data_IF_034592674332
#
_entry.id   IF_034592674332
#
_cell.length_a   1.000
_cell.length_b   1.000
_cell.length_c   1.000
_cell.angle_alpha   90.00
_cell.angle_beta   90.00
_cell.angle_gamma   90.00
#
_symmetry.space_group_name_H-M   'P 1'
#
loop_
_entity.id
_entity.type
_entity.pdbx_description
1 polymer ?
#
# COMPACT_ATOMS: atom_id res chain seq x y z
N UNK A 1 -27.03 5.28 -19.78
CA UNK A 1 -25.32 5.08 -19.67
C UNK A 1 -24.18 4.37 -18.84
N UNK A 2 -24.74 3.38 -19.26
CA UNK A 2 -23.76 1.86 -18.97
C UNK A 2 -22.39 1.58 -19.57
N UNK A 3 -21.77 2.12 -19.64
CA UNK A 3 -20.02 1.44 -20.23
C UNK A 3 -19.02 1.21 -19.53
N UNK A 4 -18.88 0.25 -19.99
CA UNK A 4 -17.09 -0.46 -19.43
C UNK A 4 -17.02 -0.07 -17.93
N UNK A 5 -17.04 -0.81 -16.73
CA UNK A 5 -16.50 -0.91 -15.54
C UNK A 5 -15.15 0.93 -15.24
N UNK A 6 -16.07 1.57 -15.08
CA UNK A 6 -14.67 2.99 -14.30
C UNK A 6 -13.40 2.28 -13.97
N UNK A 7 -13.96 1.83 -13.18
CA UNK A 7 -12.57 1.31 -11.92
C UNK A 7 -11.29 0.36 -12.78
N UNK A 8 -11.99 -0.37 -13.75
CA UNK A 8 -10.98 -1.09 -14.65
C UNK A 8 -10.02 0.26 -15.33
N UNK A 9 -10.67 0.81 -16.09
CA UNK A 9 -10.56 1.84 -16.74
C UNK A 9 -9.23 2.63 -15.65
N UNK A 10 -9.55 3.25 -14.78
CA UNK A 10 -8.93 4.08 -13.75
C UNK A 10 -7.61 3.03 -13.48
N UNK A 11 -8.00 1.93 -13.17
CA UNK A 11 -6.92 0.83 -12.17
C UNK A 11 -5.47 1.04 -13.83
N UNK A 12 -5.69 0.88 -15.12
CA UNK A 12 -4.89 0.58 -16.32
C UNK A 12 -4.38 1.84 -16.12
N UNK A 13 -4.50 3.02 -15.83
CA UNK A 13 -3.42 4.12 -15.40
C UNK A 13 -2.65 3.79 -13.73
N UNK A 14 -3.70 3.62 -13.12
CA UNK A 14 -2.92 3.14 -11.60
C UNK A 14 -1.51 2.48 -12.46
N UNK A 15 -1.57 1.58 -12.99
CA UNK A 15 -1.03 0.55 -13.46
C UNK A 15 0.76 0.83 -14.16
N UNK A 16 0.28 2.36 -15.21
CA UNK A 16 0.83 2.87 -15.96
C UNK A 16 1.73 3.56 -15.22
N UNK A 17 1.46 4.54 -14.23
CA UNK A 17 2.14 5.36 -12.94
C UNK A 17 3.28 4.80 -12.54
N UNK A 18 2.54 3.36 -11.86
CA UNK A 18 3.61 2.47 -11.03
C UNK A 18 4.59 1.87 -12.17
N UNK A 19 4.58 1.16 -13.01
CA UNK A 19 5.46 0.51 -14.04
C UNK A 19 6.34 2.15 -14.18
N UNK A 20 6.37 3.00 -14.14
CA UNK A 20 7.28 4.41 -14.64
C UNK A 20 7.74 5.16 -13.28
N UNK A 21 7.63 4.92 -11.89
CA UNK A 21 7.75 5.39 -10.76
C UNK A 21 8.98 6.09 -10.65
N UNK A 22 9.98 5.48 -11.83
CA UNK A 22 11.24 6.77 -11.76
C UNK A 22 11.19 7.55 -12.13
N UNK A 23 10.37 7.92 -13.25
CA UNK A 23 10.00 9.19 -14.26
C UNK A 23 9.52 9.81 -13.04
N UNK A 24 10.02 11.18 -12.42
CA UNK A 24 10.07 11.88 -11.89
C UNK A 24 8.86 12.45 -11.83
N UNK A 25 8.08 12.91 -12.51
CA UNK A 25 6.58 13.14 -12.71
C UNK A 25 5.62 12.15 -12.31
N UNK A 26 5.80 10.84 -12.76
CA UNK A 26 4.94 9.60 -11.54
C UNK A 26 4.98 9.55 -10.49
N UNK A 27 6.72 9.70 -10.19
CA UNK A 27 6.74 9.65 -8.75
C UNK A 27 6.29 10.78 -7.81
N UNK A 28 6.48 11.84 -8.65
CA UNK A 28 5.84 13.11 -7.91
C UNK A 28 4.03 13.00 -7.59
N UNK A 29 3.69 12.68 -8.38
CA UNK A 29 2.22 11.95 -8.77
C UNK A 29 1.51 11.20 -7.69
N UNK A 30 2.66 10.18 -7.32
CA UNK A 30 2.17 9.10 -6.57
C UNK A 30 2.48 9.56 -4.93
N UNK A 31 3.68 10.46 -4.73
CA UNK A 31 4.19 11.00 -3.51
C UNK A 31 2.42 11.64 -3.31
N UNK A 32 2.10 12.78 -4.28
CA UNK A 32 0.98 13.79 -3.52
C UNK A 32 -0.41 12.74 -3.45
N UNK A 33 -0.73 11.87 -4.41
CA UNK A 33 -1.72 10.64 -3.95
C UNK A 33 -1.26 10.55 -2.51
N UNK A 34 -0.68 9.86 -1.96
CA UNK A 34 -0.32 9.82 -0.65
C UNK A 34 -0.45 10.69 0.34
N UNK A 35 0.11 11.89 0.27
CA UNK A 35 0.03 12.78 0.89
C UNK A 35 -1.11 13.04 1.01
N UNK A 36 -2.45 12.67 0.08
CA UNK A 36 -3.78 13.27 0.02
C UNK A 36 -4.50 12.25 0.59
N UNK A 37 -3.78 10.88 0.86
CA UNK A 37 -4.23 9.42 1.53
C UNK A 37 -4.29 10.05 3.26
N UNK A 38 -2.73 10.17 3.42
CA UNK A 38 -2.63 10.88 4.98
C UNK A 38 -3.22 11.63 5.66
N UNK A 39 -3.31 13.16 5.14
CA UNK A 39 -4.04 13.82 4.58
C UNK A 39 -5.80 13.75 5.54
N UNK A 40 -6.46 13.19 4.57
CA UNK A 40 -7.60 12.97 4.42
C UNK A 40 -7.85 11.65 5.37
N UNK A 41 -7.67 10.56 5.43
CA UNK A 41 -7.33 9.30 6.34
C UNK A 41 -6.93 9.13 7.59
N UNK A 42 -5.92 9.33 7.17
CA UNK A 42 -4.75 9.25 8.57
C UNK A 42 -4.45 9.89 9.67
N UNK A 43 -4.67 11.37 9.66
CA UNK A 43 -3.91 11.94 10.26
C UNK A 43 -5.29 12.30 11.48
N UNK A 44 -6.78 11.83 10.75
CA UNK A 44 -7.79 12.50 11.15
C UNK A 44 -7.83 11.66 12.57
N UNK A 45 -7.07 10.26 12.80
CA UNK A 45 -6.89 9.71 14.16
C UNK A 45 -6.34 10.43 15.10
N UNK A 46 -6.38 11.08 16.36
CA UNK A 46 -5.92 11.55 17.18
C UNK A 46 -4.52 10.74 17.66
N UNK A 47 -4.72 9.67 17.90
CA UNK A 47 -3.60 8.50 18.14
C UNK A 47 -2.57 7.85 16.83
N UNK A 48 -2.58 8.52 15.61
CA UNK A 48 -2.25 7.85 14.48
C UNK A 48 -0.60 7.70 14.72
N UNK A 49 0.28 8.23 15.85
CA UNK A 49 1.44 7.70 16.19
C UNK A 49 1.85 6.66 17.09
N UNK A 50 0.63 6.19 17.61
CA UNK A 50 1.01 4.99 18.60
C UNK A 50 0.86 3.72 17.87
N UNK A 51 0.58 3.49 16.58
CA UNK A 51 0.10 2.47 15.81
C UNK A 51 1.25 2.36 14.54
N UNK A 52 1.43 1.38 14.20
CA UNK A 52 2.29 1.13 13.05
C UNK A 52 1.47 0.71 12.09
N UNK A 53 1.25 1.40 10.81
CA UNK A 53 0.18 1.34 9.54
C UNK A 53 1.04 -0.12 8.66
N UNK A 54 -0.26 -0.97 8.79
CA UNK A 54 0.33 -2.09 7.88
C UNK A 54 -0.13 -1.41 6.56
N UNK A 55 -0.12 -2.49 5.22
CA UNK A 55 -0.77 -1.57 3.70
C UNK A 55 -0.88 -2.90 3.57
N UNK A 56 -1.83 -3.38 2.56
CA UNK A 56 -2.00 -4.67 1.54
C UNK A 56 -2.82 -4.30 0.53
N UNK A 57 -2.00 -5.03 -0.26
CA UNK A 57 -2.33 -4.84 -1.70
C UNK A 57 -1.48 -4.58 -2.54
N UNK A 58 -1.57 -4.33 -4.02
CA UNK A 58 -0.71 -4.45 -4.83
C UNK A 58 0.06 -3.18 -5.34
N UNK A 59 -0.50 -2.41 -5.26
CA UNK A 59 -0.20 -0.45 -5.13
C UNK A 59 0.32 -0.06 -3.90
N UNK A 60 0.25 -0.76 -2.94
CA UNK A 60 0.95 -0.41 -1.99
C UNK A 60 1.94 -0.92 -1.80
N UNK A 61 2.04 -2.26 -2.16
CA UNK A 61 3.22 -3.29 -2.18
C UNK A 61 4.25 -2.18 -3.63
N UNK A 62 3.80 -2.38 -4.08
CA UNK A 62 4.75 -1.70 -5.66
C UNK A 62 5.56 -0.68 -5.24
N UNK A 63 4.39 0.38 -4.85
CA UNK A 63 4.60 1.60 -4.33
C UNK A 63 5.26 1.94 -3.00
N UNK A 64 6.06 1.08 -2.08
CA UNK A 64 6.04 0.73 -0.87
C UNK A 64 7.82 1.89 -0.73
N UNK A 65 8.41 2.13 -1.36
CA UNK A 65 9.18 3.18 -1.24
C UNK A 65 8.66 4.43 -1.45
N UNK A 66 8.07 4.61 -1.69
CA UNK A 66 6.77 6.49 -1.74
C UNK A 66 6.55 5.88 -0.91
N UNK A 67 6.00 5.45 -0.49
CA UNK A 67 4.53 5.28 0.66
C UNK A 67 5.66 5.30 1.80
N UNK A 68 6.74 4.79 2.30
CA UNK A 68 8.05 5.02 3.37
C UNK A 68 8.31 6.87 3.36
N UNK A 69 8.68 7.02 2.20
CA UNK A 69 8.69 8.43 1.99
C UNK A 69 8.09 9.65 2.14
N UNK A 70 7.01 8.98 2.10
CA UNK A 70 5.82 10.24 2.58
C UNK A 70 5.30 10.23 4.28
N UNK A 71 5.27 8.60 4.19
CA UNK A 71 5.34 8.35 5.80
C UNK A 71 5.82 9.00 6.84
N UNK A 72 7.53 9.47 6.41
CA UNK A 72 8.56 9.71 7.34
C UNK A 72 8.15 10.95 7.32
N UNK A 73 7.35 11.99 6.22
CA UNK A 73 7.10 13.40 6.31
C UNK A 73 6.36 13.41 7.56
N UNK A 74 5.28 12.40 7.70
CA UNK A 74 4.47 12.50 8.74
C UNK A 74 4.62 12.00 10.22
N UNK A 75 5.89 11.70 10.26
CA UNK A 75 6.79 10.84 11.40
C UNK A 75 5.78 9.62 11.84
N UNK A 76 4.97 8.55 10.98
CA UNK A 76 4.59 7.71 11.14
C UNK A 76 5.52 6.32 10.73
N UNK A 77 5.48 5.26 11.85
CA UNK A 77 6.11 4.13 11.58
C UNK A 77 5.26 2.93 10.48
N UNK A 78 5.90 2.59 10.07
CA UNK A 78 5.40 1.21 9.19
C UNK A 78 5.52 0.10 9.39
N UNK A 79 4.62 -0.84 9.31
CA UNK A 79 4.63 -2.01 9.32
C UNK A 79 4.81 -2.85 8.33
N UNK A 80 3.90 -4.25 7.87
CA UNK A 80 4.23 -4.60 6.96
C UNK A 80 3.65 -4.36 5.55
N UNK A 81 4.30 -4.65 4.75
CA UNK A 81 3.53 -4.33 3.46
C UNK A 81 2.98 -6.17 2.62
N UNK A 82 1.96 -6.26 2.43
CA UNK A 82 1.42 -7.33 1.84
C UNK A 82 0.56 -7.61 0.90
N UNK A 83 1.49 -7.85 -0.32
CA UNK A 83 1.27 -7.65 -1.63
C UNK A 83 -1.12 -8.29 -1.90
N UNK A 84 -0.58 -9.77 -1.14
CA UNK A 84 -1.49 -10.90 -1.60
C UNK A 84 -2.16 -11.40 -0.39
N UNK A 85 -2.81 -11.25 0.18
CA UNK A 85 -3.43 -12.13 1.53
C UNK A 85 -3.00 -13.30 1.48
N UNK A 86 -3.42 -13.91 0.49
CA UNK A 86 -3.43 -15.86 0.45
C UNK A 86 -1.92 -16.64 0.48
N UNK A 87 -1.14 -15.80 0.32
CA UNK A 87 0.27 -16.49 0.51
C UNK A 87 0.79 -16.28 1.92
N UNK A 88 0.50 -15.24 2.58
CA UNK A 88 0.49 -14.76 4.05
C UNK A 88 -0.18 -16.36 4.59
N UNK A 89 -1.24 -16.55 4.46
CA UNK A 89 -2.22 -17.06 5.47
C UNK A 89 -1.77 -18.75 4.84
N UNK A 90 -1.27 -18.90 3.36
CA UNK A 90 -0.95 -20.26 3.56
C UNK A 90 0.62 -20.30 4.05
N UNK A 91 1.21 -19.74 4.05
CA UNK A 91 2.79 -19.93 4.95
C UNK A 91 2.49 -19.98 6.25
N UNK A 92 1.70 -18.73 7.08
CA UNK A 92 1.01 -19.36 8.41
C UNK A 92 0.56 -20.66 8.67
N UNK A 93 -0.23 -21.45 7.97
CA UNK A 93 -0.25 -22.79 7.60
C UNK A 93 0.23 -23.56 8.02
N UNK A 94 1.07 -23.83 6.70
CA UNK A 94 2.36 -24.53 7.32
C UNK A 94 2.89 -24.36 8.20
N UNK A 95 3.47 -23.04 8.53
CA UNK A 95 4.23 -23.02 9.65
C UNK A 95 3.41 -23.57 11.17
N UNK A 96 2.28 -23.57 11.12
CA UNK A 96 1.51 -24.23 12.47
C UNK A 96 1.55 -25.78 12.40
N UNK A 97 1.24 -26.38 11.18
CA UNK A 97 1.81 -27.71 10.70
C UNK A 97 3.29 -28.55 11.00
N UNK A 98 3.46 -28.03 10.71
CA UNK A 98 5.85 -28.08 11.18
C UNK A 98 5.95 -27.82 12.93
N UNK A 99 4.76 -26.97 13.97
CA UNK A 99 5.20 -26.98 14.99
C UNK A 99 4.68 -27.52 15.96
N UNK A 100 3.91 -28.44 15.16
CA UNK A 100 2.44 -29.68 15.55
C UNK A 100 3.38 -30.97 15.67
N UNK A 101 4.56 -30.83 14.65
CA UNK A 101 5.12 -31.97 13.75
C UNK A 101 6.18 -32.34 14.63
N UNK A 102 6.64 -31.23 15.66
CA UNK A 102 7.81 -31.57 16.64
C UNK A 102 7.50 -31.20 17.92
#
# INVERSE_FOLDING_TARGET
>A
YKGSVPNYYLASFAKFVVDRKQNEYCRNLIKESFRSFFDNQILLYSNYTEYKINVVGSVGFLCQDVFKEVALEYGLDIGKFIQAPLKDLVDFHFYLDLKDNN
#
